data_IF_367285403006
#
_entry.id   IF_367285403006
#
_cell.length_a   1.000
_cell.length_b   1.000
_cell.length_c   1.000
_cell.angle_alpha   90.00
_cell.angle_beta   90.00
_cell.angle_gamma   90.00
#
_symmetry.space_group_name_H-M   'P 1'
#
loop_
_entity.id
_entity.type
_entity.pdbx_description
1 polymer ?
#
# COMPACT_ATOMS: atom_id res chain seq x y z
N UNK A 1 -5.80 14.15 33.37
CA UNK A 1 -4.32 13.59 32.84
C UNK A 1 -4.68 13.14 31.45
N UNK A 2 -4.20 13.66 30.19
CA UNK A 2 -4.28 13.04 28.99
C UNK A 2 -3.39 11.57 29.22
N UNK A 3 -3.85 10.74 29.07
CA UNK A 3 -2.87 9.37 28.81
C UNK A 3 -1.88 9.53 27.59
N UNK A 4 -0.47 9.41 28.20
CA UNK A 4 0.52 9.48 27.22
C UNK A 4 0.23 8.77 26.16
N UNK A 5 0.23 9.61 24.90
CA UNK A 5 0.46 8.90 23.21
C UNK A 5 1.61 7.41 23.65
N UNK A 6 1.33 6.57 23.64
CA UNK A 6 2.29 5.41 23.77
C UNK A 6 2.55 5.60 22.15
N UNK A 7 4.13 5.96 22.42
CA UNK A 7 4.83 6.02 20.92
C UNK A 7 4.78 4.92 20.50
N UNK A 8 4.10 4.83 18.60
CA UNK A 8 4.36 3.48 18.13
C UNK A 8 5.51 3.04 17.75
N UNK A 9 5.77 2.19 18.04
CA UNK A 9 7.42 1.75 17.38
C UNK A 9 7.13 0.95 15.95
N UNK A 10 7.28 2.14 15.59
CA UNK A 10 6.99 1.05 13.90
C UNK A 10 8.79 1.16 13.56
N UNK A 11 9.08 -0.11 12.44
CA UNK A 11 9.79 -0.86 12.23
C UNK A 11 10.00 -1.07 10.85
N UNK A 12 10.60 -0.09 9.79
CA UNK A 12 10.56 -1.32 8.86
C UNK A 12 11.78 -1.92 7.83
N UNK A 13 11.62 -2.64 7.46
CA UNK A 13 12.82 -3.35 6.32
C UNK A 13 12.50 -4.40 5.59
N UNK A 14 13.33 -4.58 4.94
CA UNK A 14 13.50 -5.88 3.65
C UNK A 14 12.38 -6.78 3.70
N UNK A 15 11.40 -6.66 3.24
CA UNK A 15 10.84 -8.51 3.00
C UNK A 15 11.67 -10.00 3.20
N UNK A 16 11.57 -11.16 3.24
CA UNK A 16 12.47 -11.82 3.36
C UNK A 16 11.49 -13.08 2.73
N UNK A 17 12.00 -14.05 2.50
CA UNK A 17 11.48 -14.93 1.71
C UNK A 17 10.00 -15.66 2.65
N UNK A 18 10.89 -15.76 4.06
CA UNK A 18 10.02 -16.13 4.97
C UNK A 18 8.69 -15.50 5.22
N UNK A 19 8.44 -14.10 4.73
CA UNK A 19 7.38 -13.25 5.30
C UNK A 19 6.36 -13.38 3.74
N UNK A 20 6.66 -14.08 2.90
CA UNK A 20 5.78 -14.35 1.48
C UNK A 20 4.13 -14.61 1.98
N UNK A 21 4.20 -15.91 2.42
CA UNK A 21 3.15 -15.98 3.30
C UNK A 21 2.42 -15.58 4.06
N UNK A 22 2.74 -14.99 5.42
CA UNK A 22 2.31 -14.05 6.17
C UNK A 22 2.31 -12.47 5.34
N UNK A 23 2.15 -12.38 4.11
CA UNK A 23 1.92 -11.36 3.53
C UNK A 23 0.74 -11.34 2.58
N UNK A 24 0.92 -12.48 2.18
CA UNK A 24 -0.22 -12.67 1.46
C UNK A 24 -1.41 -12.58 1.86
N UNK A 25 -1.40 -13.38 3.42
CA UNK A 25 -2.80 -13.54 4.26
C UNK A 25 -3.18 -11.69 4.68
N UNK A 26 -2.17 -10.96 5.05
CA UNK A 26 -1.61 -9.68 5.01
C UNK A 26 -2.84 -9.09 4.19
N UNK A 27 -2.63 -9.56 3.23
CA UNK A 27 -2.69 -8.72 1.95
C UNK A 27 -4.46 -8.53 1.92
N UNK A 28 -5.12 -10.01 1.70
CA UNK A 28 -6.42 -10.93 1.73
C UNK A 28 -7.40 -9.91 2.67
N UNK A 29 -6.58 -9.81 4.18
CA UNK A 29 -7.34 -9.28 5.13
C UNK A 29 -7.43 -7.44 5.06
N UNK A 30 -6.47 -7.15 4.31
CA UNK A 30 -6.31 -5.79 3.91
C UNK A 30 -7.37 -5.90 2.64
N UNK A 31 -7.29 -6.48 1.84
CA UNK A 31 -8.59 -6.14 0.31
C UNK A 31 -9.69 -6.48 1.33
N UNK A 32 -9.87 -7.68 1.95
CA UNK A 32 -11.45 -7.66 2.13
C UNK A 32 -11.80 -6.66 3.16
N UNK A 33 -11.15 -6.12 4.03
CA UNK A 33 -11.70 -4.87 4.62
C UNK A 33 -11.76 -3.99 4.34
N UNK A 34 -11.45 -3.01 3.01
CA UNK A 34 -10.87 -2.09 1.93
C UNK A 34 -11.75 -2.17 0.79
N UNK A 35 -11.90 -3.07 -0.11
CA UNK A 35 -11.43 -3.14 -1.29
C UNK A 35 -13.07 -4.59 -1.49
N UNK A 36 -14.35 -3.84 -0.61
CA UNK A 36 -15.82 -4.41 -0.49
C UNK A 36 -16.64 -4.85 -1.80
N UNK A 37 -15.88 -3.82 -3.11
CA UNK A 37 -16.87 -3.47 -4.19
C UNK A 37 -15.70 -4.92 -4.98
N UNK A 38 -14.83 -5.40 -4.80
CA UNK A 38 -14.34 -6.45 -5.54
C UNK A 38 -15.10 -7.77 -5.43
N UNK A 39 -15.53 -8.07 -4.29
CA UNK A 39 -16.56 -9.27 -4.00
C UNK A 39 -15.74 -10.65 -3.97
N UNK A 40 -16.17 -11.93 -3.36
CA UNK A 40 -15.36 -12.91 -2.54
C UNK A 40 -14.20 -13.23 -4.02
N UNK A 41 -15.44 -14.12 -5.12
CA UNK A 41 -14.56 -14.62 -6.35
C UNK A 41 -13.38 -14.07 -7.08
N UNK A 42 -13.14 -12.32 -7.25
CA UNK A 42 -12.43 -11.91 -7.34
C UNK A 42 -11.42 -11.70 -5.99
N UNK A 43 -11.36 -11.25 -5.06
CA UNK A 43 -10.22 -11.84 -4.69
C UNK A 43 -9.52 -12.85 -4.54
N UNK A 44 -10.40 -14.20 -4.52
CA UNK A 44 -9.83 -15.47 -4.79
C UNK A 44 -8.93 -15.89 -6.07
N UNK A 45 -9.44 -15.19 -6.70
CA UNK A 45 -9.06 -15.16 -8.27
C UNK A 45 -7.38 -14.14 -8.56
N UNK A 46 -7.45 -13.09 -7.56
CA UNK A 46 -6.16 -11.94 -7.68
C UNK A 46 -5.21 -12.82 -6.45
N UNK A 47 -5.47 -13.67 -5.24
CA UNK A 47 -4.35 -14.17 -4.58
C UNK A 47 -3.42 -14.95 -5.08
N UNK A 48 -3.54 -16.04 -5.77
CA UNK A 48 -2.46 -16.05 -7.08
C UNK A 48 -1.39 -15.58 -7.73
N UNK A 49 -1.88 -14.30 -8.08
CA UNK A 49 -1.38 -13.34 -8.67
C UNK A 49 -0.45 -12.48 -7.58
N UNK A 50 -1.24 -11.84 -6.70
CA UNK A 50 -0.82 -11.43 -5.46
C UNK A 50 0.70 -12.04 -5.14
N UNK A 51 0.68 -13.26 -4.90
CA UNK A 51 1.70 -14.72 -4.65
C UNK A 51 2.86 -14.62 -5.39
N UNK A 52 2.56 -14.33 -6.87
CA UNK A 52 4.01 -14.35 -7.51
C UNK A 52 4.19 -12.79 -7.96
N UNK A 53 3.42 -11.91 -7.48
CA UNK A 53 4.54 -10.49 -7.49
C UNK A 53 4.98 -10.64 -6.20
N UNK A 54 4.67 -10.65 -5.29
CA UNK A 54 5.26 -10.63 -3.61
C UNK A 54 6.88 -11.91 -4.21
N UNK A 55 7.26 -12.74 -5.17
CA UNK A 55 8.00 -13.39 -5.14
C UNK A 55 8.93 -12.80 -6.81
N UNK A 56 8.60 -12.14 -7.08
CA UNK A 56 8.86 -11.13 -8.10
C UNK A 56 10.14 -10.41 -7.80
N UNK A 57 11.25 -10.23 -8.71
CA UNK A 57 12.66 -9.48 -8.64
C UNK A 57 12.06 -7.67 -8.54
N UNK A 58 11.17 -7.43 -9.46
CA UNK A 58 10.68 -6.32 -10.11
C UNK A 58 10.16 -5.49 -9.24
N UNK A 59 9.83 -5.95 -8.05
CA UNK A 59 9.20 -5.25 -7.28
C UNK A 59 10.01 -5.18 -5.64
N UNK A 60 10.41 -4.06 -5.30
CA UNK A 60 10.85 -3.88 -4.13
C UNK A 60 10.05 -4.32 -3.04
N UNK A 61 9.92 -5.02 -1.81
CA UNK A 61 9.18 -5.66 -0.88
C UNK A 61 9.69 -5.01 0.27
N UNK A 62 8.67 -4.30 1.31
CA UNK A 62 9.49 -3.41 2.64
C UNK A 62 8.15 -3.99 3.62
N UNK A 63 8.75 -4.71 5.07
CA UNK A 63 7.58 -4.53 5.88
C UNK A 63 7.65 -3.99 6.92
N UNK A 64 6.38 -3.48 7.30
CA UNK A 64 6.08 -2.66 8.46
C UNK A 64 5.87 -3.40 10.19
N UNK A 65 6.76 -3.34 11.05
CA UNK A 65 6.41 -4.13 12.45
C UNK A 65 6.25 -3.29 12.92
N UNK A 66 5.81 -3.79 14.09
CA UNK A 66 5.13 -3.01 15.19
C UNK A 66 5.44 -4.04 16.40
N UNK A 67 5.84 -3.70 17.92
CA UNK A 67 5.88 -4.79 18.94
C UNK A 67 6.30 -6.22 17.89
N UNK A 68 7.92 -6.47 17.44
CA UNK A 68 7.50 -7.67 16.42
C UNK A 68 6.49 -8.04 16.02
N UNK A 69 5.51 -8.16 15.58
CA UNK A 69 4.20 -8.31 14.93
C UNK A 69 4.34 -7.39 13.34
N UNK A 70 4.17 -8.09 12.39
CA UNK A 70 3.98 -7.78 11.16
C UNK A 70 2.34 -6.82 10.90
N UNK A 71 2.42 -5.96 10.29
CA UNK A 71 1.44 -5.22 10.93
C UNK A 71 1.05 -4.44 9.14
N UNK A 72 1.83 -4.63 8.51
CA UNK A 72 1.97 -3.92 6.51
C UNK A 72 2.87 -3.69 6.14
N UNK A 73 2.89 -3.83 4.85
CA UNK A 73 4.26 -3.77 3.71
C UNK A 73 3.79 -2.74 2.75
N UNK A 74 4.77 -2.83 1.92
CA UNK A 74 4.91 -1.78 0.72
C UNK A 74 5.74 -2.68 -0.73
N UNK A 75 4.99 -2.67 -1.20
CA UNK A 75 6.06 -2.53 -2.70
C UNK A 75 6.62 -1.66 -3.50
N UNK A 76 7.51 -1.20 -3.83
CA UNK A 76 7.94 -0.01 -4.87
C UNK A 76 8.84 -0.36 -6.03
N UNK A 77 8.70 0.25 -7.26
CA UNK A 77 9.47 0.37 -7.81
C UNK A 77 10.22 1.93 -7.98
N UNK A 78 11.16 1.73 -9.00
CA UNK A 78 12.10 3.30 -9.03
C UNK A 78 10.90 4.37 -8.69
N UNK A 79 9.59 4.42 -9.27
CA UNK A 79 9.10 5.97 -9.25
C UNK A 79 7.80 5.43 -8.78
N UNK A 80 7.06 4.46 -8.09
CA UNK A 80 5.91 4.20 -7.95
C UNK A 80 5.86 3.26 -6.68
N UNK A 81 4.18 3.42 -6.09
CA UNK A 81 4.19 2.46 -4.65
C UNK A 81 3.43 1.42 -5.76
N UNK A 82 3.72 0.24 -5.78
CA UNK A 82 3.16 -0.92 -6.54
C UNK A 82 1.84 -1.63 -5.24
N UNK A 83 2.47 -1.85 -4.34
CA UNK A 83 1.73 -2.36 -3.17
C UNK A 83 1.41 -1.11 -1.79
N UNK A 84 0.44 -0.85 -1.18
CA UNK A 84 0.82 -0.90 0.28
C UNK A 84 -0.53 -0.98 0.44
N UNK A 85 -0.34 -1.92 1.74
CA UNK A 85 -1.19 -2.65 3.04
C UNK A 85 -0.72 -2.69 3.68
N UNK A 86 -1.83 -2.54 5.27
CA UNK A 86 -1.85 -2.00 6.56
C UNK A 86 -2.95 -3.32 6.92
N UNK A 87 -2.53 -3.75 7.87
CA UNK A 87 -3.58 -4.74 8.95
C UNK A 87 -4.69 -3.94 9.19
N UNK A 88 -6.13 -4.11 8.81
CA UNK A 88 -7.66 -3.36 9.43
C UNK A 88 -7.11 -3.18 10.65
N UNK A 89 -6.62 -3.87 11.50
CA UNK A 89 -6.85 -3.96 13.38
C UNK A 89 -5.88 -2.85 13.36
N UNK A 90 -4.81 -2.25 12.82
CA UNK A 90 -3.69 -1.05 13.16
C UNK A 90 -4.45 0.01 11.67
N UNK A 91 -5.42 0.08 11.11
CA UNK A 91 -5.92 1.70 10.79
C UNK A 91 -6.01 2.14 11.81
N UNK A 92 -5.92 3.49 10.61
CA UNK A 92 -5.44 4.84 11.73
C UNK A 92 -4.21 5.28 12.79
N UNK A 93 -3.68 4.58 13.17
CA UNK A 93 -2.05 4.63 13.59
C UNK A 93 -0.65 5.25 12.73
N UNK A 94 -1.02 5.68 11.36
CA UNK A 94 -0.05 6.44 11.08
C UNK A 94 0.79 5.40 10.32
N UNK A 95 0.26 4.07 10.17
CA UNK A 95 1.15 3.34 9.74
C UNK A 95 1.15 3.48 8.37
N UNK A 96 0.12 3.67 7.57
CA UNK A 96 0.16 4.40 5.99
C UNK A 96 1.37 5.74 5.29
N UNK A 97 0.62 6.32 6.65
CA UNK A 97 1.92 7.52 6.34
C UNK A 97 3.05 7.03 6.47
N UNK A 98 3.44 6.49 6.99
CA UNK A 98 5.19 5.66 7.58
C UNK A 98 5.40 5.14 6.49
N UNK A 99 4.52 4.21 6.26
CA UNK A 99 5.16 3.68 4.56
C UNK A 99 5.53 4.33 3.22
N UNK A 100 4.09 5.55 3.57
CA UNK A 100 4.28 6.24 2.07
C UNK A 100 5.49 7.49 2.30
N UNK A 101 6.04 7.33 3.33
CA UNK A 101 7.16 8.26 4.06
C UNK A 101 8.33 7.57 3.44
N UNK A 102 8.45 6.05 3.88
CA UNK A 102 9.85 5.36 3.42
C UNK A 102 10.07 5.37 1.78
N UNK A 103 8.53 4.87 1.23
CA UNK A 103 8.57 5.24 -0.41
C UNK A 103 9.41 6.30 -0.62
N UNK A 104 9.01 7.80 -0.38
CA UNK A 104 9.41 8.45 -0.60
C UNK A 104 10.86 8.93 -0.31
N UNK A 105 11.36 8.05 0.58
CA UNK A 105 12.74 7.92 0.90
C UNK A 105 13.34 7.39 -0.13
N UNK A 106 12.88 6.39 -1.07
CA UNK A 106 13.62 5.10 -1.84
C UNK A 106 13.63 5.94 -3.01
N UNK A 107 12.51 6.43 -3.20
CA UNK A 107 12.28 7.00 -4.77
C UNK A 107 12.61 8.60 -4.27
N UNK A 108 14.22 9.00 -4.99
CA UNK A 108 14.13 10.36 -5.10
C UNK A 108 14.07 11.53 -5.74
N UNK A 109 12.67 10.95 -6.43
CA UNK A 109 11.93 12.06 -7.52
C UNK A 109 10.39 12.16 -7.59
N UNK A 110 9.72 12.13 -8.23
CA UNK A 110 8.25 12.10 -7.80
C UNK A 110 7.74 10.79 -7.50
N UNK A 111 6.91 10.51 -7.08
CA UNK A 111 6.20 9.17 -6.45
C UNK A 111 4.90 9.13 -7.19
N UNK A 112 4.72 7.54 -7.88
CA UNK A 112 3.31 7.47 -8.51
C UNK A 112 2.30 6.67 -7.57
N UNK A 113 1.31 6.50 -7.65
CA UNK A 113 0.30 5.39 -6.97
C UNK A 113 -0.95 5.05 -8.14
N UNK A 114 -1.50 3.80 -8.74
CA UNK A 114 -2.74 3.53 -8.75
C UNK A 114 -3.26 3.30 -7.40
N UNK A 115 -4.95 4.08 -7.59
CA UNK A 115 -5.75 3.46 -6.90
C UNK A 115 -7.12 3.56 -7.53
N UNK A 116 -7.72 2.34 -7.05
CA UNK A 116 -9.28 1.81 -7.74
C UNK A 116 -10.11 3.13 -7.13
N UNK A 117 -10.76 3.48 -8.17
CA UNK A 117 -11.40 4.94 -7.55
C UNK A 117 -12.84 4.25 -7.21
N UNK A 118 -13.17 3.48 -7.17
CA UNK A 118 -13.69 2.36 -5.70
C UNK A 118 -13.47 2.56 -4.02
N UNK A 119 -12.72 2.90 -4.29
CA UNK A 119 -11.78 2.99 -2.73
C UNK A 119 -11.59 4.47 -2.18
N UNK A 120 -12.67 4.72 -2.10
CA UNK A 120 -12.43 6.18 -1.66
C UNK A 120 -11.71 6.63 -0.09
N UNK A 121 -11.40 5.42 0.50
CA UNK A 121 -10.77 5.88 1.94
C UNK A 121 -9.24 6.10 0.97
N UNK A 122 -8.72 5.21 0.50
CA UNK A 122 -7.36 5.47 -0.12
C UNK A 122 -7.63 6.42 -0.55
N UNK A 123 -8.17 7.05 -1.79
CA UNK A 123 -7.95 8.42 -2.60
C UNK A 123 -7.93 9.72 -1.68
N UNK A 124 -8.84 9.69 -0.75
CA UNK A 124 -8.62 10.62 0.22
C UNK A 124 -6.94 10.35 0.89
N UNK A 125 -6.93 9.44 1.67
CA UNK A 125 -5.55 9.08 2.18
C UNK A 125 -4.13 9.96 1.43
N UNK A 126 -4.37 9.32 0.24
CA UNK A 126 -3.36 9.62 -0.95
C UNK A 126 -3.62 11.16 -1.17
N UNK A 127 -4.36 11.66 -1.21
CA UNK A 127 -4.85 13.48 -1.13
C UNK A 127 -3.67 13.85 -0.20
N UNK A 128 -4.29 13.73 0.81
CA UNK A 128 -4.12 14.23 2.36
C UNK A 128 -2.63 14.16 2.56
N UNK A 129 -2.29 13.26 1.43
CA UNK A 129 -0.42 13.25 1.40
C UNK A 129 0.14 14.16 0.51
N UNK A 130 -0.58 14.76 -0.19
CA UNK A 130 -0.15 15.82 -1.42
C UNK A 130 -0.13 15.24 -2.67
N UNK A 131 -0.96 13.58 -2.49
CA UNK A 131 -0.97 13.10 -4.41
C UNK A 131 -2.20 13.71 -5.36
N UNK A 132 -2.05 14.17 -5.77
CA UNK A 132 -3.06 14.36 -7.09
C UNK A 132 -3.23 13.46 -8.55
N UNK A 133 -4.62 13.46 -8.62
CA UNK A 133 -5.32 12.48 -10.29
C UNK A 133 -4.66 12.88 -11.50
N UNK A 134 -3.81 12.27 -11.94
CA UNK A 134 -3.76 12.57 -13.61
C UNK A 134 -3.90 12.51 -14.57
N UNK A 135 -4.47 10.99 -14.22
CA UNK A 135 -5.23 9.96 -15.00
C UNK A 135 -6.38 9.14 -14.99
N UNK A 136 -6.75 8.55 -15.65
CA UNK A 136 -7.89 7.40 -15.20
C UNK A 136 -7.93 6.62 -16.45
N UNK A 137 -7.97 5.07 -16.06
CA UNK A 137 -8.43 4.05 -16.76
C UNK A 137 -9.83 3.79 -16.35
N UNK A 138 -10.66 2.97 -17.24
CA UNK A 138 -11.92 2.60 -16.73
C UNK A 138 -11.63 1.31 -16.38
N UNK A 139 -10.78 0.36 -16.56
CA UNK A 139 -10.56 -0.89 -16.22
C UNK A 139 -9.00 -1.08 -15.53
N UNK A 140 -9.23 -2.09 -14.69
CA UNK A 140 -8.21 -2.29 -14.08
C UNK A 140 -7.00 -3.06 -15.19
N UNK A 141 -5.42 -3.43 -14.39
CA UNK A 141 -4.37 -4.03 -15.20
C UNK A 141 -4.88 -5.00 -16.04
N UNK A 142 -5.66 -6.03 -15.55
CA UNK A 142 -6.57 -6.88 -16.13
C UNK A 142 -7.64 -7.12 -16.51
N UNK A 143 -8.14 -5.92 -17.25
CA UNK A 143 -9.01 -5.74 -18.22
C UNK A 143 -10.84 -5.59 -17.27
N UNK A 144 -10.59 -5.67 -16.00
CA UNK A 144 -11.84 -6.06 -15.10
C UNK A 144 -12.50 -4.22 -15.29
N UNK A 145 -13.55 -4.64 -14.75
CA UNK A 145 -14.41 -3.19 -15.13
C UNK A 145 -14.27 -2.44 -13.49
N UNK A 146 -13.25 -2.13 -13.06
CA UNK A 146 -12.77 -1.38 -11.85
C UNK A 146 -12.02 -0.42 -12.21
N UNK A 147 -12.82 0.93 -12.92
CA UNK A 147 -11.47 1.89 -12.85
C UNK A 147 -10.12 2.34 -11.95
N UNK A 148 -9.12 2.71 -12.47
CA UNK A 148 -7.89 3.30 -11.68
C UNK A 148 -7.79 4.61 -12.01
N UNK A 149 -7.68 5.30 -10.76
CA UNK A 149 -6.95 6.74 -11.11
C UNK A 149 -5.52 6.81 -10.81
N UNK A 150 -4.77 7.34 -11.25
CA UNK A 150 -3.47 7.60 -11.67
C UNK A 150 -2.52 8.75 -10.79
N UNK A 151 -2.01 8.57 -9.86
CA UNK A 151 -2.14 9.74 -9.01
C UNK A 151 -0.77 9.95 -9.15
N UNK A 152 0.08 11.34 -8.12
CA UNK A 152 1.35 11.16 -8.42
C UNK A 152 1.54 12.52 -7.39
N UNK A 153 2.99 12.20 -6.65
CA UNK A 153 3.07 13.25 -5.65
C UNK A 153 4.45 13.80 -6.10
N UNK A 154 4.22 15.26 -7.01
CA UNK A 154 5.54 16.09 -7.09
C UNK A 154 6.64 15.69 -5.74
N UNK A 155 7.77 15.12 -6.36
CA UNK A 155 9.28 15.58 -5.32
C UNK A 155 9.00 16.97 -4.74
N UNK A 156 9.77 16.86 -3.19
CA UNK A 156 9.62 18.12 -2.26
C UNK A 156 10.59 18.64 -3.38
N UNK A 157 10.21 20.27 -3.06
CA UNK A 157 11.21 21.25 -3.39
C UNK A 157 12.25 21.01 -2.75
N UNK A 158 13.18 21.46 -3.21
CA UNK A 158 14.97 21.40 -2.49
C UNK A 158 14.50 22.34 -1.29
N UNK A 159 15.06 22.28 -0.17
CA UNK A 159 15.36 23.11 0.89
C UNK A 159 16.00 24.20 0.98
#
# INVERSE_FOLDING_TARGET
LKPACALVDFRVRPARIEDRAPLLDLWERSVRGTHRFLGDRVVIALRPLVARELASDTIEWWVLESAAQLIGFLGVTKEAIEGLFVDPEHHRRGAGTFLVAHAQHLCAGSLAVDVNEQNEDALRFYEALGFSVLGRSSTDAGGRPFPILHMRLAAPLPL
#
